data_IF_561310428077
#
_entry.id   IF_561310428077
#
_cell.length_a   1.000
_cell.length_b   1.000
_cell.length_c   1.000
_cell.angle_alpha   90.00
_cell.angle_beta   90.00
_cell.angle_gamma   90.00
#
_symmetry.space_group_name_H-M   'P 1'
#
loop_
_entity.id
_entity.type
_entity.pdbx_description
1 polymer ?
#
# COMPACT_ATOMS: atom_id res chain seq x y z
N UNK A 1 27.26 2.02 22.91
CA UNK A 1 26.42 3.18 22.30
C UNK A 1 25.22 2.80 21.23
N UNK A 2 23.79 2.86 21.92
CA UNK A 2 22.92 3.04 21.70
C UNK A 2 22.98 3.60 19.91
N UNK A 3 22.37 2.59 19.00
CA UNK A 3 21.61 2.92 17.80
C UNK A 3 20.09 2.86 17.31
N UNK A 4 19.58 3.99 17.42
CA UNK A 4 18.42 3.98 16.65
C UNK A 4 18.07 3.32 14.56
N UNK A 5 17.36 2.73 15.02
CA UNK A 5 16.78 2.42 13.03
C UNK A 5 15.36 2.82 13.13
N UNK A 6 15.03 3.36 11.37
CA UNK A 6 14.10 3.65 11.18
C UNK A 6 13.21 2.83 10.38
N UNK A 7 12.18 2.28 10.42
CA UNK A 7 11.64 1.50 9.59
C UNK A 7 10.13 1.73 8.92
N UNK A 8 9.85 1.92 7.62
CA UNK A 8 8.55 2.02 6.93
C UNK A 8 8.72 0.57 6.26
N UNK A 9 7.14 -0.15 6.54
CA UNK A 9 7.24 -1.27 5.99
C UNK A 9 8.16 -2.28 5.67
N UNK A 10 8.45 -2.04 7.19
CA UNK A 10 9.81 -3.65 7.09
C UNK A 10 11.10 -2.90 6.21
N UNK A 11 10.73 -1.56 5.96
CA UNK A 11 12.49 -1.47 4.96
C UNK A 11 12.91 -0.92 5.77
N UNK A 12 13.77 -0.28 6.26
CA UNK A 12 14.90 0.52 6.11
C UNK A 12 15.62 1.34 5.90
N UNK A 13 14.68 3.06 6.78
CA UNK A 13 14.60 4.41 6.02
C UNK A 13 15.46 5.20 6.03
N UNK A 14 16.40 4.99 7.24
CA UNK A 14 17.37 5.56 8.30
C UNK A 14 17.88 5.11 9.43
N UNK A 15 19.09 5.50 9.86
CA UNK A 15 19.96 5.35 10.51
C UNK A 15 20.29 5.92 12.08
N UNK A 16 20.26 6.37 12.88
CA UNK A 16 21.20 6.85 14.28
C UNK A 16 21.61 6.80 15.03
N UNK A 17 23.43 6.80 15.10
CA UNK A 17 24.16 5.97 15.99
C UNK A 17 24.01 7.80 17.32
N UNK A 18 24.24 6.81 18.34
CA UNK A 18 24.84 7.55 19.23
C UNK A 18 23.71 8.21 20.22
N UNK A 19 23.58 8.37 21.45
CA UNK A 19 22.65 9.35 22.64
C UNK A 19 21.97 10.94 22.32
N UNK A 20 21.56 11.34 21.04
CA UNK A 20 21.27 12.37 20.81
C UNK A 20 19.80 12.43 21.06
N UNK A 21 19.45 12.80 21.37
CA UNK A 21 17.61 13.41 21.89
C UNK A 21 17.29 14.36 20.67
N UNK A 22 17.89 15.37 20.21
CA UNK A 22 17.49 16.39 19.42
C UNK A 22 17.67 15.94 18.28
N UNK A 23 18.66 15.21 17.90
CA UNK A 23 19.23 14.56 16.37
C UNK A 23 17.69 13.57 16.29
N UNK A 24 17.11 12.85 17.31
CA UNK A 24 16.31 11.72 16.70
C UNK A 24 14.76 12.32 16.94
N UNK A 25 14.77 13.94 17.96
CA UNK A 25 13.25 14.08 17.55
C UNK A 25 13.59 14.91 16.18
N UNK A 26 14.18 15.55 15.55
CA UNK A 26 14.26 15.77 13.83
C UNK A 26 14.11 15.27 13.08
N UNK A 27 14.63 13.97 12.99
CA UNK A 27 14.47 13.12 12.48
C UNK A 27 13.30 12.20 12.70
N UNK A 28 12.71 12.04 13.22
CA UNK A 28 11.24 11.32 13.50
C UNK A 28 10.02 12.49 12.76
N UNK A 29 10.28 13.74 13.38
CA UNK A 29 9.62 14.86 12.52
C UNK A 29 9.72 15.13 10.82
N UNK A 30 10.92 14.56 10.78
CA UNK A 30 11.33 15.00 9.04
C UNK A 30 10.58 13.63 8.48
N UNK A 31 10.64 12.53 8.78
CA UNK A 31 10.28 10.98 8.33
C UNK A 31 8.56 10.91 8.75
N UNK A 32 8.03 11.63 9.81
CA UNK A 32 6.19 11.99 9.41
C UNK A 32 5.74 12.61 8.52
N UNK A 33 6.87 13.97 8.43
CA UNK A 33 6.31 14.93 6.93
C UNK A 33 6.15 14.62 5.88
N UNK A 34 7.10 13.64 5.78
CA UNK A 34 7.27 12.61 4.46
C UNK A 34 6.30 11.14 4.38
N UNK A 35 5.78 11.25 5.33
CA UNK A 35 4.77 9.81 5.71
C UNK A 35 3.25 10.37 5.29
N UNK A 36 2.91 11.68 5.05
CA UNK A 36 1.62 12.35 4.84
C UNK A 36 1.65 12.17 2.98
N UNK A 37 2.03 10.98 2.62
CA UNK A 37 1.39 10.10 1.55
C UNK A 37 0.20 9.72 2.59
N UNK A 38 -1.22 10.35 2.46
CA UNK A 38 -2.04 10.15 3.21
C UNK A 38 -2.65 8.66 2.84
N UNK A 39 -2.44 7.92 3.21
CA UNK A 39 -2.86 6.28 3.83
C UNK A 39 -3.90 6.43 4.50
N UNK A 40 -5.28 7.04 3.75
CA UNK A 40 -6.48 7.04 3.92
C UNK A 40 -7.05 5.61 5.09
N UNK A 41 -6.00 5.29 5.66
CA UNK A 41 -6.72 4.05 6.35
C UNK A 41 -7.93 4.01 7.27
N UNK A 42 -8.23 4.03 6.41
CA UNK A 42 -10.20 3.75 7.40
C UNK A 42 -10.25 3.13 8.62
N UNK A 43 -9.18 2.06 8.68
CA UNK A 43 -9.49 1.22 10.23
C UNK A 43 -7.64 1.66 10.61
N UNK A 44 -7.74 2.62 11.83
CA UNK A 44 -6.85 3.08 12.95
C UNK A 44 -6.12 1.33 13.55
N UNK A 45 -4.72 1.15 13.45
CA UNK A 45 -3.95 0.35 13.77
C UNK A 45 -3.66 -0.74 12.76
N UNK A 46 -4.41 -0.58 11.52
CA UNK A 46 -4.32 -1.64 10.21
C UNK A 46 -2.91 -0.94 9.80
N UNK A 47 -2.74 -1.61 8.77
CA UNK A 47 -1.13 -1.27 7.76
C UNK A 47 -1.90 -1.94 6.19
N UNK A 48 -1.87 -0.82 5.19
CA UNK A 48 -1.73 -0.65 4.02
C UNK A 48 -0.96 -2.27 3.49
N UNK A 49 -1.41 -3.14 3.12
CA UNK A 49 -0.82 -4.24 2.86
C UNK A 49 -0.47 -4.23 1.29
N UNK A 50 -1.21 -3.00 0.28
CA UNK A 50 -1.08 -3.44 -1.39
C UNK A 50 0.58 -3.76 -1.81
N UNK A 51 1.23 -3.02 -0.62
CA UNK A 51 2.88 -3.02 -0.84
C UNK A 51 3.28 -4.54 -0.37
N UNK A 52 2.39 -5.63 -0.02
CA UNK A 52 2.98 -6.89 -0.10
C UNK A 52 2.97 -7.28 -1.05
N UNK A 53 1.74 -7.13 -1.90
CA UNK A 53 1.13 -7.90 -3.13
C UNK A 53 2.50 -8.17 -4.37
N UNK A 54 2.28 -9.14 -4.64
CA UNK A 54 2.86 -9.63 -6.27
C UNK A 54 1.95 -9.66 -7.03
N UNK A 55 2.05 -7.89 -7.62
CA UNK A 55 1.02 -7.69 -9.15
C UNK A 55 1.79 -9.11 -9.88
N UNK A 56 2.46 -9.19 -10.23
CA UNK A 56 3.05 -10.45 -11.60
C UNK A 56 2.05 -11.18 -11.76
N UNK A 57 2.17 -11.89 -10.28
CA UNK A 57 1.39 -13.33 -9.95
C UNK A 57 -0.02 -12.98 -9.22
N UNK A 58 -1.00 -11.55 -9.82
CA UNK A 58 -2.38 -11.40 -9.70
C UNK A 58 -2.76 -11.64 -10.90
N UNK A 59 -4.20 -12.32 -11.22
CA UNK A 59 -4.97 -12.62 -12.09
C UNK A 59 -5.91 -11.82 -12.05
N UNK A 60 -6.46 -11.61 -13.40
CA UNK A 60 -8.06 -11.09 -13.26
C UNK A 60 -8.77 -11.78 -14.00
N UNK A 61 -10.17 -12.36 -14.11
CA UNK A 61 -10.87 -13.19 -15.32
C UNK A 61 -11.83 -12.29 -15.37
N UNK A 62 -12.75 -11.70 -16.89
CA UNK A 62 -13.38 -11.39 -16.99
C UNK A 62 -13.07 -9.83 -17.09
N UNK A 63 -11.77 -8.91 -17.15
CA UNK A 63 -11.47 -7.39 -17.04
C UNK A 63 -11.33 -7.48 -18.36
N UNK A 64 -11.52 -6.20 -18.55
CA UNK A 64 -10.62 -5.45 -20.28
C UNK A 64 -9.33 -5.03 -20.05
N UNK A 65 -9.43 -5.54 -21.30
CA UNK A 65 -7.93 -5.47 -21.64
C UNK A 65 -7.64 -3.47 -21.91
N UNK A 66 -8.28 -3.04 -21.99
CA UNK A 66 -8.16 -1.24 -21.80
C UNK A 66 -7.79 -0.93 -20.33
N UNK A 67 -8.56 -1.73 -19.29
CA UNK A 67 -8.89 -1.49 -17.54
C UNK A 67 -8.63 -2.84 -17.37
N UNK A 68 -7.17 -2.69 -17.55
CA UNK A 68 -6.76 -3.98 -16.57
C UNK A 68 -6.72 -3.90 -14.79
N UNK A 69 -6.25 -5.52 -14.35
CA UNK A 69 -6.08 -5.01 -12.93
C UNK A 69 -5.44 -4.27 -12.27
N UNK A 70 -4.43 -3.67 -12.42
CA UNK A 70 -3.16 -3.23 -12.54
C UNK A 70 -3.85 -1.72 -11.87
N UNK A 71 -4.35 -1.21 -12.71
CA UNK A 71 -5.16 -0.08 -12.75
C UNK A 71 -6.27 0.42 -11.02
N UNK A 72 -6.48 -1.17 -10.91
CA UNK A 72 -6.86 -1.07 -9.07
C UNK A 72 -6.09 -0.85 -8.26
N UNK A 73 -4.80 -0.93 -7.99
CA UNK A 73 -3.68 -0.89 -7.48
C UNK A 73 -2.83 0.73 -7.79
N UNK A 74 -3.28 1.07 -8.39
CA UNK A 74 -2.90 2.19 -8.63
C UNK A 74 -3.50 3.46 -8.15
N UNK A 75 -2.98 4.52 -7.43
CA UNK A 75 -3.70 5.72 -6.83
C UNK A 75 -3.47 6.73 -7.83
N UNK A 76 -2.85 6.70 -8.97
CA UNK A 76 -2.28 7.68 -9.66
C UNK A 76 -3.57 7.81 -10.98
N UNK A 77 -4.38 6.94 -10.97
CA UNK A 77 -5.39 7.10 -11.77
C UNK A 77 -5.73 5.54 -12.27
N UNK A 78 -7.09 5.54 -13.04
CA UNK A 78 -7.85 4.27 -13.57
C UNK A 78 -8.41 3.46 -13.26
N UNK A 79 -8.81 2.75 -13.43
CA UNK A 79 -10.67 1.74 -12.95
C UNK A 79 -9.83 0.51 -13.88
N UNK A 80 -10.42 -0.22 -13.22
CA UNK A 80 -10.77 -1.93 -13.20
C UNK A 80 -12.18 -1.76 -14.25
N UNK A 81 -11.97 -2.54 -14.83
CA UNK A 81 -13.42 -2.97 -15.78
C UNK A 81 -13.76 -4.13 -16.20
N UNK A 82 -14.66 -4.47 -16.09
CA UNK A 82 -15.64 -6.03 -16.86
C UNK A 82 -16.32 -5.59 -17.82
N UNK A 83 -15.46 -6.00 -19.12
CA UNK A 83 -16.30 -6.36 -20.09
C UNK A 83 -17.09 -7.63 -21.06
N UNK A 84 -16.73 -8.71 -20.29
CA UNK A 84 -17.17 -10.14 -20.65
C UNK A 84 -18.31 -9.93 -19.66
N UNK A 85 -19.03 -10.16 -19.18
CA UNK A 85 -19.68 -10.61 -17.97
C UNK A 85 -20.02 -9.37 -16.39
N UNK A 86 -21.48 -9.30 -15.59
CA UNK A 86 -21.15 -8.77 -14.70
C UNK A 86 -20.20 -9.16 -13.23
N UNK A 87 -19.55 -10.01 -13.68
CA UNK A 87 -18.55 -10.71 -12.32
C UNK A 87 -17.10 -10.71 -12.77
N UNK A 88 -16.60 -10.27 -12.11
CA UNK A 88 -14.83 -10.21 -11.91
C UNK A 88 -14.68 -11.29 -10.84
N UNK A 89 -13.17 -11.93 -11.63
CA UNK A 89 -12.84 -12.74 -10.55
C UNK A 89 -11.03 -12.48 -10.34
N UNK A 90 -11.32 -11.91 -8.93
CA UNK A 90 -9.72 -11.49 -8.92
C UNK A 90 -8.91 -12.25 -7.95
N UNK A 91 -8.09 -12.95 -8.74
CA UNK A 91 -6.91 -13.44 -7.86
C UNK A 91 -5.28 -12.87 -7.07
N UNK A 92 -5.67 -12.46 -6.20
CA UNK A 92 -4.05 -11.75 -5.47
C UNK A 92 -3.54 -12.85 -4.86
N UNK A 93 -2.09 -13.07 -5.03
CA UNK A 93 -1.00 -13.07 -4.39
C UNK A 93 0.04 -12.32 -3.66
N UNK A 94 0.36 -12.20 -2.54
CA UNK A 94 1.15 -12.05 -1.77
C UNK A 94 2.65 -12.58 -1.46
N UNK A 95 3.55 -11.36 -1.64
CA UNK A 95 4.99 -11.83 -1.43
C UNK A 95 5.34 -12.42 0.18
N UNK A 96 4.64 -12.62 0.95
CA UNK A 96 4.99 -12.58 2.29
C UNK A 96 3.44 -13.28 2.73
N UNK A 97 3.42 -14.01 3.77
CA UNK A 97 2.09 -13.97 4.41
C UNK A 97 1.54 -13.09 5.37
N UNK A 98 0.76 -12.68 4.99
CA UNK A 98 -0.36 -11.61 5.67
C UNK A 98 -1.20 -11.72 6.15
N UNK A 99 -2.06 -11.17 7.34
CA UNK A 99 -3.39 -11.31 7.72
C UNK A 99 -4.18 -10.73 7.56
N UNK A 100 -5.62 -10.17 6.61
CA UNK A 100 -6.09 -10.14 6.30
C UNK A 100 -7.34 -9.50 7.16
N UNK A 101 -7.65 -8.36 7.64
CA UNK A 101 -8.04 -7.93 8.39
C UNK A 101 -9.73 -7.16 7.74
N UNK A 102 -9.21 -6.47 6.50
CA UNK A 102 -9.91 -5.17 5.99
C UNK A 102 -9.88 -5.14 4.30
N UNK A 103 -10.98 -5.06 4.13
CA UNK A 103 -10.77 -5.15 1.87
C UNK A 103 -11.61 -3.36 1.94
N UNK A 104 -11.25 -2.44 1.02
CA UNK A 104 -11.45 -1.42 0.74
C UNK A 104 -11.12 -1.46 -0.81
N UNK A 105 -12.64 -1.23 -1.30
CA UNK A 105 -13.10 -1.13 -2.49
C UNK A 105 -13.68 0.00 -3.43
N UNK A 106 -12.89 0.89 -3.88
CA UNK A 106 -13.90 2.00 -4.17
C UNK A 106 -13.48 2.15 -5.40
N UNK A 107 -14.57 2.28 -6.21
CA UNK A 107 -15.27 2.62 -7.51
C UNK A 107 -15.53 4.37 -7.79
N UNK A 108 -15.29 4.26 -9.43
CA UNK A 108 -15.70 5.61 -9.76
C UNK A 108 -17.12 5.90 -9.79
N UNK A 109 -17.81 7.09 -9.71
CA UNK A 109 -18.77 7.66 -9.41
C UNK A 109 -19.90 7.07 -10.79
N UNK A 110 -20.84 6.96 -10.92
CA UNK A 110 -21.84 6.36 -11.93
C UNK A 110 -22.10 7.92 -12.65
N UNK A 111 -21.63 7.91 -13.88
CA UNK A 111 -22.14 9.00 -14.60
C UNK A 111 -23.38 8.81 -14.98
#
# INVERSE_FOLDING_TARGET
MPTFIFLRGNTRVSQLLGANTDALANKVKELAGEAESKSDLVVKGQLDILHFLNKPNCECLNCCDDHPLDHAFDSSGGYLLSDTDEQLIIYLSFHQLVKLHSLIINAPQRS
#
